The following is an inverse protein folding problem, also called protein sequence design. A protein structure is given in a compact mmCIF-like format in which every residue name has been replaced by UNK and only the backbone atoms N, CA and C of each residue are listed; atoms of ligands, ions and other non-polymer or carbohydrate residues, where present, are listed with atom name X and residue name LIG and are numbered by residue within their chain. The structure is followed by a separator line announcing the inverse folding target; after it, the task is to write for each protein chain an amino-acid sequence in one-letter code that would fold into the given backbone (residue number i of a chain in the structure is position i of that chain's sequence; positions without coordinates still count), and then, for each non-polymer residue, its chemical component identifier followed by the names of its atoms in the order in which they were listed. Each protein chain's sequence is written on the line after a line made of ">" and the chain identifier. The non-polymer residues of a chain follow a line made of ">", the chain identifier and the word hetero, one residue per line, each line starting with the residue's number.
data_IF_292177940754
#
_entry.id   IF_292177940754
#
_cell.length_a   1.000
_cell.length_b   1.000
_cell.length_c   1.000
_cell.angle_alpha   90.00
_cell.angle_beta   90.00
_cell.angle_gamma   90.00
#
_symmetry.space_group_name_H-M   'P 1'
#
loop_
_entity.id
_entity.type
_entity.pdbx_description
1 polymer ?
#
# COMPACT_ATOMS: atom_id res chain seq x y z
N UNK A 1 15.88 10.96 7.46
CA UNK A 1 14.22 10.26 7.24
C UNK A 1 14.34 8.85 8.06
N UNK A 2 13.19 8.21 8.03
CA UNK A 2 13.59 6.86 8.71
C UNK A 2 12.20 6.06 7.98
N UNK A 3 12.69 4.72 7.56
CA UNK A 3 11.67 3.76 7.23
C UNK A 3 11.20 3.10 8.12
N UNK A 4 9.70 2.85 8.14
CA UNK A 4 9.55 1.90 9.26
C UNK A 4 9.28 0.67 8.25
N UNK A 5 9.17 -0.64 8.16
CA UNK A 5 9.59 -1.50 7.60
C UNK A 5 8.26 -2.87 8.65
N UNK A 6 7.03 -3.07 7.77
CA UNK A 6 6.09 -3.55 8.34
C UNK A 6 5.96 -5.15 7.57
N UNK A 7 6.05 -6.18 8.21
CA UNK A 7 5.28 -7.38 7.41
C UNK A 7 3.74 -8.12 8.11
N UNK A 8 2.90 -8.09 7.54
CA UNK A 8 1.52 -8.57 8.12
C UNK A 8 1.40 -9.93 8.14
N UNK A 9 0.62 -10.08 9.13
CA UNK A 9 0.44 -11.28 9.44
C UNK A 9 -0.90 -12.00 8.79
N UNK A 10 -0.38 -13.19 8.12
CA UNK A 10 -1.20 -13.90 7.15
C UNK A 10 -2.01 -14.79 7.90
N UNK A 11 -3.62 -14.68 7.64
CA UNK A 11 -4.24 -16.13 8.62
C UNK A 11 -4.97 -16.86 8.03
N UNK A 12 -5.17 -16.48 6.27
CA UNK A 12 -5.61 -17.66 5.10
C UNK A 12 -5.50 -17.07 4.38
N UNK A 13 -5.77 -18.25 2.95
CA UNK A 13 -5.71 -17.13 1.59
C UNK A 13 -7.02 -16.84 1.34
N UNK A 14 -7.26 -16.05 0.18
CA UNK A 14 -7.87 -15.44 -0.30
C UNK A 14 -9.21 -16.81 -1.58
N UNK A 15 -9.74 -15.77 -2.32
CA UNK A 15 -10.20 -17.04 -3.16
C UNK A 15 -9.52 -16.82 -4.70
N UNK A 16 -9.19 -15.40 -4.64
CA UNK A 16 -7.63 -14.75 -5.32
C UNK A 16 -6.08 -15.93 -4.85
N UNK A 17 -5.92 -17.04 -5.38
CA UNK A 17 -4.56 -17.68 -5.16
C UNK A 17 -3.75 -16.62 -5.01
N UNK A 18 -3.13 -15.56 -5.62
CA UNK A 18 -2.24 -14.86 -5.32
C UNK A 18 -2.49 -13.90 -4.05
N UNK A 19 -3.61 -13.93 -3.79
CA UNK A 19 -4.04 -12.80 -2.29
C UNK A 19 -4.38 -13.53 -0.98
N UNK A 20 -3.43 -13.27 -0.14
CA UNK A 20 -3.68 -13.78 1.36
C UNK A 20 -4.75 -12.85 1.94
N UNK A 21 -5.32 -13.18 2.71
CA UNK A 21 -6.42 -12.70 4.13
C UNK A 21 -5.89 -12.22 5.12
N UNK A 22 -5.63 -11.10 5.42
CA UNK A 22 -4.75 -10.90 6.71
C UNK A 22 -6.12 -10.75 7.91
N UNK A 23 -5.91 -10.63 9.15
CA UNK A 23 -6.58 -10.65 9.94
C UNK A 23 -8.09 -9.33 10.19
N UNK A 24 -6.90 -8.62 9.33
CA UNK A 24 -7.85 -7.69 9.33
C UNK A 24 -6.95 -6.14 8.50
N UNK A 25 -7.25 -5.13 8.00
CA UNK A 25 -6.77 -4.10 7.36
C UNK A 25 -6.53 -2.60 8.12
N UNK A 26 -6.75 -2.56 9.42
CA UNK A 26 -7.27 -1.23 10.11
C UNK A 26 -5.93 -0.72 10.34
N UNK A 27 -4.68 -1.16 9.70
CA UNK A 27 -3.32 -0.82 9.73
C UNK A 27 -3.89 0.43 8.64
N UNK A 28 -3.88 -0.08 7.38
CA UNK A 28 -4.12 0.66 6.01
C UNK A 28 -4.23 1.63 6.02
N UNK A 29 -5.84 2.16 6.72
CA UNK A 29 -5.84 3.72 6.30
C UNK A 29 -5.35 4.46 7.21
N UNK A 30 -4.48 4.49 8.24
CA UNK A 30 -3.69 5.45 9.22
C UNK A 30 -1.91 5.60 8.60
N UNK A 31 -1.78 4.34 7.86
CA UNK A 31 -0.60 4.22 6.89
C UNK A 31 -0.27 5.02 5.91
N UNK A 32 -1.70 4.73 5.14
CA UNK A 32 -2.17 5.96 3.92
C UNK A 32 -2.46 7.37 4.11
N UNK A 33 -3.35 7.35 4.97
CA UNK A 33 -3.26 8.57 5.94
C UNK A 33 -1.81 9.50 6.66
N UNK A 34 -1.34 8.78 7.11
CA UNK A 34 0.59 9.51 7.22
C UNK A 34 1.19 9.72 5.93
N UNK A 35 1.16 8.70 4.78
CA UNK A 35 1.24 8.99 3.58
C UNK A 35 1.38 9.73 2.33
N UNK A 36 -0.26 10.19 2.83
CA UNK A 36 -0.86 11.12 2.01
C UNK A 36 -0.88 13.07 2.37
N UNK A 37 0.11 12.77 3.50
CA UNK A 37 0.55 14.13 4.02
C UNK A 37 1.73 14.92 3.39
N UNK A 38 2.02 13.96 2.64
CA UNK A 38 3.76 14.77 1.69
C UNK A 38 3.55 13.81 0.21
N UNK A 39 2.89 12.61 -0.27
CA UNK A 39 3.06 12.03 -1.47
C UNK A 39 2.38 13.18 -2.27
N UNK A 40 2.49 13.09 -3.53
CA UNK A 40 1.93 14.22 -5.02
C UNK A 40 1.47 12.70 -6.16
N UNK A 41 2.32 11.73 -5.79
CA UNK A 41 2.16 10.63 -6.75
C UNK A 41 2.35 9.47 -6.57
N UNK A 42 1.32 8.55 -6.80
CA UNK A 42 0.90 6.56 -7.29
C UNK A 42 1.41 6.23 -8.08
N UNK A 43 1.83 4.79 -7.82
CA UNK A 43 1.93 4.45 -9.02
C UNK A 43 1.12 2.80 -7.70
N UNK A 44 0.04 2.30 -9.17
CA UNK A 44 -0.50 0.89 -8.55
C UNK A 44 -0.02 0.08 -9.41
N UNK A 45 0.47 -1.44 -9.13
CA UNK A 45 0.67 -2.59 -9.58
C UNK A 45 -0.21 -3.54 -9.60
N UNK A 46 -0.61 -4.33 -10.34
CA UNK A 46 -1.61 -5.40 -10.68
C UNK A 46 -1.25 -6.54 -11.60
N UNK A 47 -1.81 -7.70 -11.54
CA UNK A 47 -1.56 -8.67 -12.25
C UNK A 47 -3.03 -8.64 -13.38
N UNK A 48 -2.68 -9.35 -14.70
CA UNK A 48 -3.73 -9.09 -15.68
C UNK A 48 -5.01 -9.69 -15.07
N UNK A 49 -4.76 -10.75 -14.39
CA UNK A 49 -6.43 -11.22 -14.02
C UNK A 49 -7.20 -10.53 -12.76
N UNK A 50 -6.60 -9.72 -11.75
CA UNK A 50 -6.97 -9.32 -10.77
C UNK A 50 -7.38 -7.89 -11.56
N UNK A 51 -7.37 -7.06 -12.65
CA UNK A 51 -8.04 -6.19 -13.27
C UNK A 51 -9.77 -6.50 -13.22
N UNK A 52 -9.92 -7.38 -13.46
CA UNK A 52 -11.42 -7.90 -13.32
C UNK A 52 -12.02 -7.86 -12.18
N UNK A 53 -11.28 -7.49 -10.93
CA UNK A 53 -11.75 -7.07 -9.45
C UNK A 53 -12.15 -5.52 -9.68
N UNK A 54 -11.40 -4.96 -10.64
CA UNK A 54 -11.24 -3.19 -10.54
C UNK A 54 -12.55 -2.47 -10.98
N UNK A 55 -13.66 -2.44 -10.40
CA UNK A 55 -14.73 -2.19 -10.87
C UNK A 55 -14.46 -1.05 -11.97
N UNK A 56 -13.50 -0.07 -12.02
CA UNK A 56 -13.51 1.01 -12.89
C UNK A 56 -11.90 1.14 -13.04
N UNK A 57 -11.35 0.54 -14.13
CA UNK A 57 -10.23 0.60 -14.48
C UNK A 57 -9.41 2.04 -14.81
N UNK A 58 -10.51 3.28 -15.08
CA UNK A 58 -10.23 4.73 -15.91
C UNK A 58 -10.00 4.99 -14.29
N UNK A 59 -10.30 4.97 -13.24
CA UNK A 59 -9.78 5.46 -12.35
C UNK A 59 -8.35 5.08 -11.84
N UNK A 60 -7.93 4.47 -12.30
CA UNK A 60 -6.34 4.28 -11.82
C UNK A 60 -5.18 4.95 -12.48
N UNK A 61 -5.53 6.06 -13.52
CA UNK A 61 -4.87 6.92 -14.06
C UNK A 61 -4.38 6.09 -15.31
N UNK A 62 -2.84 6.68 -16.23
CA UNK A 62 -1.83 6.13 -17.25
C UNK A 62 -1.74 4.84 -16.78
N UNK A 63 -2.08 4.23 -17.89
CA UNK A 63 -0.79 2.79 -18.16
C UNK A 63 0.30 2.84 -18.46
N UNK A 64 1.34 2.56 -17.43
CA UNK A 64 2.85 2.80 -18.04
C UNK A 64 3.27 1.20 -18.69
N UNK A 65 4.14 1.25 -19.77
CA UNK A 65 4.76 0.24 -19.74
C UNK A 65 6.25 -0.28 -18.51
N UNK A 66 5.48 -1.29 -18.93
CA UNK A 66 6.11 -2.17 -17.76
C UNK A 66 7.19 -3.34 -18.31
N UNK A 67 8.56 -3.31 -18.01
CA UNK A 67 9.45 -4.02 -18.94
C UNK A 67 10.22 -5.05 -17.86
N UNK A 68 10.26 -4.81 -16.77
CA UNK A 68 10.50 -5.76 -15.22
C UNK A 68 10.04 -6.85 -15.05
N UNK A 69 8.49 -6.80 -14.71
CA UNK A 69 7.51 -7.37 -14.67
C UNK A 69 6.72 -8.09 -15.55
N UNK A 70 5.69 -8.52 -15.53
CA UNK A 70 4.55 -8.84 -15.86
C UNK A 70 3.35 -8.57 -15.70
N UNK A 71 3.42 -7.35 -14.37
CA UNK A 71 2.05 -6.44 -13.79
C UNK A 71 2.04 -5.28 -14.44
N UNK A 72 1.03 -4.80 -14.33
CA UNK A 72 0.49 -3.72 -15.08
C UNK A 72 0.36 -2.74 -14.12
N UNK A 73 0.89 -1.76 -14.73
CA UNK A 73 1.42 -0.38 -13.76
C UNK A 73 0.49 0.63 -14.63
N UNK A 74 0.07 1.47 -13.20
CA UNK A 74 -0.82 3.10 -13.75
C UNK A 74 -0.88 3.86 -12.76
N UNK A 75 -0.23 4.84 -12.99
CA UNK A 75 0.16 5.87 -12.57
C UNK A 75 0.04 7.09 -12.93
N UNK A 76 -0.30 8.25 -11.69
CA UNK A 76 -0.63 9.81 -11.75
C UNK A 76 -0.60 10.45 -10.70
N UNK A 77 -1.07 11.50 -10.56
CA UNK A 77 -1.14 12.38 -9.50
C UNK A 77 -2.05 12.25 -8.37
N UNK A 78 -2.03 12.24 -7.64
CA UNK A 78 -2.96 12.28 -5.94
C UNK A 78 -4.05 13.69 -5.73
N UNK A 79 -4.92 13.09 -6.51
CA UNK A 79 -6.57 13.79 -6.26
C UNK A 79 -7.24 13.39 -5.27
N UNK A 80 -8.21 13.92 -5.14
CA UNK A 80 -9.33 13.46 -3.82
C UNK A 80 -9.88 12.58 -4.29
N UNK A 81 -10.01 11.95 -5.62
CA UNK A 81 -10.80 10.53 -6.46
C UNK A 81 -9.81 9.77 -5.62
N UNK A 82 -8.53 9.69 -6.35
CA UNK A 82 -7.21 8.84 -6.06
C UNK A 82 -7.30 8.43 -4.30
N UNK A 83 -7.37 10.21 -3.47
CA UNK A 83 -7.20 9.61 -1.82
C UNK A 83 -8.20 9.02 -1.11
N UNK A 84 -9.95 9.19 -1.98
CA UNK A 84 -10.74 7.96 -1.75
C UNK A 84 -11.10 6.84 -2.14
N UNK A 85 -9.99 6.39 -3.27
CA UNK A 85 -10.04 5.18 -3.38
C UNK A 85 -8.88 4.32 -2.26
N UNK A 86 -7.84 5.16 -1.71
CA UNK A 86 -6.76 4.55 -1.25
C UNK A 86 -7.63 4.47 0.28
N UNK A 87 -8.26 5.66 0.85
CA UNK A 87 -8.95 5.23 2.44
C UNK A 87 -10.37 4.60 2.67
N UNK A 88 -11.26 4.40 1.84
CA UNK A 88 -12.00 4.43 1.91
C UNK A 88 -12.65 3.03 0.84
N UNK A 89 -11.89 3.21 0.00
CA UNK A 89 -12.62 1.67 -1.37
C UNK A 89 -11.28 1.23 -1.21
N UNK A 90 -10.56 0.55 -1.03
CA UNK A 90 -9.37 -0.11 -0.43
C UNK A 90 -9.54 -1.90 -1.30
N UNK A 91 -9.96 -2.36 -0.77
CA UNK A 91 -11.04 -3.58 -0.57
C UNK A 91 -11.89 -3.65 -1.67
N UNK A 92 -11.48 -5.34 -2.10
CA UNK A 92 -11.96 -6.26 -3.22
C UNK A 92 -13.17 -6.39 -2.48
N UNK A 93 -14.22 -7.11 -3.07
CA UNK A 93 -15.39 -7.60 -2.21
C UNK A 93 -15.59 -8.54 -1.67
N UNK A 94 -13.88 -9.79 -1.92
CA UNK A 94 -13.66 -10.83 -1.54
C UNK A 94 -12.48 -10.35 0.15
N UNK A 95 -12.67 -9.05 0.25
CA UNK A 95 -11.98 -8.47 1.21
C UNK A 95 -10.83 -8.57 1.68
N UNK A 96 -9.80 -8.06 0.33
CA UNK A 96 -8.08 -8.07 0.56
C UNK A 96 -7.97 -6.57 -0.42
N UNK A 97 -6.50 -6.36 -0.67
CA UNK A 97 -6.67 -5.10 -0.88
C UNK A 97 -6.69 -5.00 -2.87
N UNK A 98 -7.33 -4.19 -3.53
CA UNK A 98 -7.31 -4.01 -4.69
C UNK A 98 -6.37 -4.26 -5.86
N UNK A 99 -4.99 -4.06 -4.97
CA UNK A 99 -3.98 -3.40 -6.03
C UNK A 99 -3.09 -4.37 -5.42
N UNK A 100 -2.03 -5.33 -6.12
CA UNK A 100 -0.98 -6.29 -5.84
C UNK A 100 -0.11 -5.15 -4.89
N UNK A 101 0.43 -4.44 -5.51
CA UNK A 101 1.73 -2.97 -5.02
C UNK A 101 0.78 -2.01 -5.37
N UNK A 102 1.14 -0.96 -4.30
CA UNK A 102 0.77 0.38 -4.02
C UNK A 102 2.14 1.14 -3.58
N UNK A 103 2.47 2.38 -4.56
CA UNK A 103 3.61 3.24 -4.38
C UNK A 103 2.79 4.55 -3.90
N UNK A 104 3.35 4.98 -3.30
CA UNK A 104 3.31 6.59 -2.57
C UNK A 104 4.28 7.35 -3.38
N UNK A 105 4.44 8.67 -3.67
CA UNK A 105 5.90 9.16 -3.65
C UNK A 105 5.75 10.88 -3.64
N UNK A 106 6.64 11.66 -3.60
CA UNK A 106 6.80 12.72 -3.50
C UNK A 106 8.48 12.86 -3.95
N UNK A 107 8.19 13.93 -4.92
CA UNK A 107 9.70 14.03 -5.89
C UNK A 107 10.99 12.65 -5.71
N UNK A 108 10.27 11.83 -6.55
CA UNK A 108 10.33 10.26 -6.85
C UNK A 108 11.01 9.76 -5.45
N UNK A 109 10.71 10.39 -4.66
CA UNK A 109 10.81 9.69 -2.96
C UNK A 109 9.60 8.72 -2.79
N UNK A 110 10.19 7.44 -2.25
CA UNK A 110 9.10 6.95 -2.07
C UNK A 110 8.78 7.32 -0.47
N UNK A 111 6.91 7.52 -0.08
CA UNK A 111 6.62 7.27 1.06
C UNK A 111 5.80 6.66 1.44
N UNK A 112 5.35 5.62 1.05
CA UNK A 112 4.29 4.46 1.38
C UNK A 112 4.95 3.05 0.22
N UNK A 113 5.35 2.41 0.40
CA UNK A 113 5.24 1.23 -0.04
C UNK A 113 4.35 0.00 0.79
N UNK A 114 3.53 -0.57 -0.16
CA UNK A 114 2.73 -1.84 0.13
C UNK A 114 2.97 -2.94 -1.20
N UNK A 115 3.02 -4.10 -0.79
CA UNK A 115 3.00 -5.39 -2.10
C UNK A 115 2.69 -6.64 -1.16
N UNK A 116 2.32 -7.45 -2.26
CA UNK A 116 1.56 -8.47 -2.03
C UNK A 116 0.38 -7.96 -1.28
N UNK A 117 -0.58 -7.31 -1.81
CA UNK A 117 -2.01 -7.00 -1.10
C UNK A 117 -1.84 -6.67 0.42
N UNK A 118 -0.56 -6.06 0.57
CA UNK A 118 -0.54 -5.78 2.06
C UNK A 118 0.50 -6.44 2.77
N UNK A 119 0.97 -7.46 2.43
CA UNK A 119 2.33 -8.09 3.35
C UNK A 119 3.28 -7.31 3.54
N UNK A 120 3.76 -7.07 2.41
CA UNK A 120 5.44 -6.06 3.09
C UNK A 120 4.65 -4.71 2.38
N UNK A 121 5.38 -3.84 3.60
CA UNK A 121 4.44 -2.37 3.98
C UNK A 121 6.30 -1.23 4.48
N UNK A 122 6.16 -0.74 3.79
CA UNK A 122 7.38 0.37 4.47
C UNK A 122 6.46 1.83 4.29
N UNK A 123 6.61 2.70 5.65
CA UNK A 123 6.44 4.10 5.69
C UNK A 123 7.75 5.01 5.80
N UNK A 124 7.63 6.19 4.94
CA UNK A 124 8.62 6.76 5.51
C UNK A 124 8.20 7.97 6.12
N UNK A 125 9.18 8.68 7.06
CA UNK A 125 8.61 9.21 7.97
C UNK A 125 10.38 10.37 8.09
N UNK A 126 9.72 11.40 8.56
CA UNK A 126 10.79 12.56 8.50
C UNK A 126 12.21 12.49 9.83
N UNK A 127 11.56 12.57 10.83
CA UNK A 127 11.95 11.92 12.19
C UNK A 127 11.77 10.66 13.14
N UNK A 128 13.17 10.35 13.91
CA UNK A 128 13.01 9.04 14.57
C UNK A 128 11.76 9.08 15.62
N UNK A 129 10.87 10.13 16.38
CA UNK A 129 9.90 10.41 16.91
C UNK A 129 8.40 9.83 16.61
N UNK A 130 8.39 10.32 15.02
CA UNK A 130 7.52 9.82 14.24
C UNK A 130 7.49 8.68 13.69
N UNK A 131 8.83 8.21 13.79
CA UNK A 131 8.92 6.50 13.53
C UNK A 131 8.82 5.38 14.20
N UNK A 132 8.72 6.23 15.89
CA UNK A 132 8.56 5.27 16.93
C UNK A 132 6.89 5.30 17.25
N UNK A 133 6.36 6.38 16.93
CA UNK A 133 5.14 6.54 16.60
C UNK A 133 3.82 5.63 16.03
N UNK A 134 4.88 5.65 14.58
CA UNK A 134 3.89 4.50 13.39
C UNK A 134 4.65 2.96 13.96
N UNK A 135 5.70 2.70 14.47
CA UNK A 135 6.05 1.59 14.68
C UNK A 135 5.10 0.80 15.67
N UNK A 136 4.86 2.02 16.93
CA UNK A 136 3.95 1.57 18.37
C UNK A 136 2.20 1.65 17.48
N UNK A 137 2.12 1.86 16.79
CA UNK A 137 0.53 2.22 16.35
C UNK A 137 0.63 0.67 15.60
N UNK A 138 1.36 0.42 14.69
CA UNK A 138 1.42 -1.05 14.11
C UNK A 138 1.78 -2.04 15.08
N UNK A 139 2.32 -1.91 15.95
CA UNK A 139 2.14 -2.95 17.25
C UNK A 139 1.14 -3.68 17.57
N UNK A 140 0.62 -2.38 17.67
CA UNK A 140 -1.18 -2.73 18.11
C UNK A 140 -2.50 -3.10 17.25
N UNK A 141 -1.96 -2.99 16.08
CA UNK A 141 -2.57 -3.94 14.98
C UNK A 141 -2.56 -5.53 14.85
N UNK A 142 -3.44 -6.24 15.52
CA UNK A 142 -3.48 -7.22 15.27
C UNK A 142 -3.49 -8.20 14.06
N UNK A 143 -2.97 -7.67 13.03
CA UNK A 143 -2.34 -8.44 11.45
C UNK A 143 -1.11 -7.91 11.26
N UNK A 144 -0.10 -7.30 12.04
CA UNK A 144 1.21 -7.49 11.55
C UNK A 144 2.17 -8.56 12.49
N UNK A 145 3.12 -8.77 11.85
CA UNK A 145 3.69 -10.12 12.40
C UNK A 145 5.33 -9.53 12.90
N UNK A 146 5.97 -8.49 11.83
CA UNK A 146 7.32 -7.49 12.50
C UNK A 146 7.12 -6.40 12.14
N UNK A 147 7.65 -5.61 12.60
CA UNK A 147 7.86 -3.88 12.58
C UNK A 147 9.52 -3.93 12.81
N UNK A 148 10.14 -2.78 11.91
CA UNK A 148 11.46 -2.30 12.48
C UNK A 148 11.23 -1.18 11.51
N UNK A 149 12.67 -0.37 12.03
CA UNK A 149 12.48 0.96 11.56
C UNK A 149 14.19 1.30 11.40
N UNK A 150 14.58 1.56 10.09
CA UNK A 150 15.95 1.86 9.71
C UNK A 150 16.23 3.57 8.97
N UNK A 151 17.40 4.28 9.29
CA UNK A 151 17.39 5.48 8.93
C UNK A 151 17.90 5.51 7.33
N UNK A 152 17.07 6.59 6.98
CA UNK A 152 17.34 6.43 5.25
C UNK A 152 18.87 7.40 5.48
N UNK A 153 19.50 6.70 4.51
CA UNK A 153 21.38 7.37 4.30
C UNK A 153 21.15 8.34 3.27
#
# INVERSE_FOLDING_TARGET
>A
MYNIWISAKIISSSENPLANIYKSYDWWEKAISIALKTADRYEFRLWSDDVKSIEDISLLGEKIDNFETNELVYKGLIDDRIKRLLLNDYLTSSGYIKWFTVNLYRNDELKFYSSHYGEEVAITVNNYNEALDVKKMMEQSFSVEEVWIDEVI
#
